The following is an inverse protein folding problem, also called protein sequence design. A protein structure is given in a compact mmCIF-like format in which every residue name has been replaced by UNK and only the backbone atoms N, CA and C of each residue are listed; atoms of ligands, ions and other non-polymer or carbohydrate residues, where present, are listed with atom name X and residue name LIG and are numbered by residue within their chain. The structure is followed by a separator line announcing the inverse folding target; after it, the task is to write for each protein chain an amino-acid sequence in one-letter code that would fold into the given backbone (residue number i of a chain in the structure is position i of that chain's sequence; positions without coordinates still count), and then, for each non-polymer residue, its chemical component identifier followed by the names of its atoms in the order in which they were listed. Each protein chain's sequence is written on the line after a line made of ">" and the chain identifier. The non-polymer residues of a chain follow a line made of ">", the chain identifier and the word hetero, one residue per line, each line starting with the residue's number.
data_IF_485820675984
#
_entry.id   IF_485820675984
#
_cell.length_a   1.000
_cell.length_b   1.000
_cell.length_c   1.000
_cell.angle_alpha   90.00
_cell.angle_beta   90.00
_cell.angle_gamma   90.00
#
_symmetry.space_group_name_H-M   'P 1'
#
loop_
_entity.id
_entity.type
_entity.pdbx_description
1 polymer ?
#
# COMPACT_ATOMS: atom_id res chain seq x y z
N UNK A 1 -13.96 -16.43 37.68
CA UNK A 1 -14.28 -15.41 36.02
C UNK A 1 -14.13 -16.12 34.91
N UNK A 2 -15.64 -16.06 34.16
CA UNK A 2 -15.75 -16.67 32.81
C UNK A 2 -14.99 -15.88 31.80
N UNK A 3 -13.83 -15.97 31.07
CA UNK A 3 -13.34 -15.94 30.32
C UNK A 3 -14.18 -16.31 28.95
N UNK A 4 -15.57 -15.99 28.81
CA UNK A 4 -16.60 -16.10 27.93
C UNK A 4 -15.75 -15.07 26.77
N UNK A 5 -15.27 -15.47 26.14
CA UNK A 5 -15.42 -15.03 24.77
C UNK A 5 -15.64 -14.08 24.08
N UNK A 6 -15.11 -13.01 24.30
CA UNK A 6 -15.62 -11.42 23.93
C UNK A 6 -15.61 -11.64 22.32
N UNK A 7 -15.93 -12.52 21.57
CA UNK A 7 -16.12 -12.96 20.32
C UNK A 7 -17.28 -13.53 19.57
N UNK A 8 -17.91 -14.02 21.06
CA UNK A 8 -19.73 -14.61 21.10
C UNK A 8 -20.41 -13.14 20.58
N UNK A 9 -20.10 -12.09 20.85
CA UNK A 9 -20.76 -11.20 21.29
C UNK A 9 -21.10 -10.85 19.70
N UNK A 10 -20.58 -11.10 18.08
CA UNK A 10 -21.07 -10.69 17.37
C UNK A 10 -20.88 -11.57 16.24
N UNK A 11 -21.78 -12.23 15.80
CA UNK A 11 -22.55 -13.24 15.09
C UNK A 11 -23.02 -13.10 13.73
N UNK A 12 -22.60 -11.66 12.98
CA UNK A 12 -22.70 -11.25 11.62
C UNK A 12 -22.76 -12.89 10.89
N UNK A 13 -23.20 -13.71 11.27
CA UNK A 13 -22.64 -15.36 10.31
C UNK A 13 -21.66 -15.04 8.83
N UNK A 14 -22.11 -13.65 8.11
CA UNK A 14 -21.93 -13.44 6.79
C UNK A 14 -20.46 -12.47 6.84
N UNK A 15 -19.46 -12.27 7.68
CA UNK A 15 -18.97 -11.17 7.83
C UNK A 15 -17.37 -11.99 8.21
N UNK A 16 -16.66 -11.38 7.56
CA UNK A 16 -15.10 -12.66 7.05
C UNK A 16 -14.37 -11.18 7.73
N UNK A 17 -13.69 -11.32 8.97
CA UNK A 17 -13.35 -10.76 10.04
C UNK A 17 -11.92 -10.48 9.76
N UNK A 18 -11.20 -11.84 9.16
CA UNK A 18 -10.19 -12.37 8.88
C UNK A 18 -9.32 -11.33 7.19
N UNK A 19 -10.32 -11.87 6.60
CA UNK A 19 -10.15 -10.88 5.49
C UNK A 19 -10.08 -9.36 5.53
N UNK A 20 -11.31 -8.92 6.45
CA UNK A 20 -11.18 -7.34 6.37
C UNK A 20 -10.25 -6.79 7.15
N UNK A 21 -9.80 -7.61 7.79
CA UNK A 21 -8.72 -7.37 9.44
C UNK A 21 -7.28 -7.10 8.28
N UNK A 22 -6.82 -8.39 7.67
CA UNK A 22 -6.21 -8.24 6.89
C UNK A 22 -5.31 -7.04 5.64
N UNK A 23 -7.53 -6.69 4.86
CA UNK A 23 -7.32 -5.95 3.78
C UNK A 23 -6.96 -4.59 4.54
N UNK A 24 -7.04 -4.08 5.78
CA UNK A 24 -6.79 -2.94 6.28
C UNK A 24 -5.62 -2.89 6.61
N UNK A 25 -4.47 -4.02 7.39
CA UNK A 25 -3.33 -4.17 7.43
C UNK A 25 -2.76 -3.99 6.08
N UNK A 26 -2.93 -4.36 4.55
CA UNK A 26 -2.69 -4.30 3.82
C UNK A 26 -3.03 -2.67 3.08
N UNK A 27 -3.86 -2.22 3.44
CA UNK A 27 -4.33 -0.26 3.37
C UNK A 27 -3.33 0.22 4.23
N UNK A 28 -2.83 -0.13 5.79
CA UNK A 28 -2.20 0.74 6.38
C UNK A 28 -1.01 0.96 6.28
N UNK A 29 -0.29 -0.47 5.35
CA UNK A 29 0.78 -0.36 4.99
C UNK A 29 1.04 0.17 3.89
N UNK A 30 0.74 0.14 3.14
CA UNK A 30 0.28 1.21 1.79
C UNK A 30 0.75 2.38 2.15
N UNK A 31 -0.64 2.93 3.03
CA UNK A 31 -0.48 4.65 3.60
C UNK A 31 0.37 4.38 3.82
N UNK A 32 1.69 3.98 4.74
CA UNK A 32 3.01 4.30 5.55
C UNK A 32 3.64 4.40 4.84
N UNK A 33 4.18 3.33 3.34
CA UNK A 33 5.24 3.71 2.04
C UNK A 33 4.48 5.62 1.49
N UNK A 34 3.62 5.50 1.49
CA UNK A 34 2.94 6.61 0.61
C UNK A 34 3.40 7.71 1.49
N UNK A 35 3.63 8.02 3.25
CA UNK A 35 3.62 8.64 4.02
C UNK A 35 5.32 8.99 3.58
N UNK A 36 6.17 7.68 3.93
CA UNK A 36 7.55 7.90 3.64
C UNK A 36 8.30 8.54 2.60
N UNK A 37 7.30 8.22 1.42
CA UNK A 37 7.82 8.45 -0.21
C UNK A 37 7.22 10.07 0.02
N UNK A 38 6.29 10.57 0.43
CA UNK A 38 6.10 12.34 0.05
C UNK A 38 6.98 13.00 1.40
N UNK A 39 7.15 12.53 2.63
CA UNK A 39 8.52 13.06 3.65
C UNK A 39 9.68 12.92 2.89
N UNK A 40 9.91 12.12 2.18
CA UNK A 40 11.42 11.67 1.49
C UNK A 40 11.66 12.82 0.16
N UNK A 41 10.41 13.36 -0.30
CA UNK A 41 10.26 14.02 -1.20
C UNK A 41 9.93 15.77 -0.96
N UNK A 42 9.91 16.40 0.01
CA UNK A 42 9.65 17.45 0.91
C UNK A 42 9.97 17.88 2.40
N UNK A 43 11.28 17.11 2.67
CA UNK A 43 11.65 17.37 4.05
C UNK A 43 11.61 18.52 4.47
N UNK A 44 11.51 19.90 3.94
CA UNK A 44 11.10 20.83 4.41
C UNK A 44 9.70 21.26 4.71
N UNK A 45 8.87 20.37 4.50
CA UNK A 45 7.17 20.88 5.10
C UNK A 45 6.97 19.70 6.34
N UNK A 46 6.15 20.82 6.71
CA UNK A 46 6.00 20.20 7.80
C UNK A 46 4.51 19.28 7.95
N UNK A 47 4.91 18.03 7.78
CA UNK A 47 4.01 17.22 7.84
C UNK A 47 2.52 17.02 8.94
N UNK A 48 2.93 17.46 10.22
CA UNK A 48 2.31 17.51 11.21
C UNK A 48 0.58 18.31 10.93
N UNK A 49 0.79 19.15 9.94
CA UNK A 49 -0.49 19.89 9.47
C UNK A 49 -1.92 19.24 8.88
N UNK A 50 -1.39 19.08 7.84
CA UNK A 50 -2.32 18.27 6.55
C UNK A 50 -2.25 17.37 6.33
N UNK A 51 -3.01 16.41 7.23
CA UNK A 51 -3.31 14.97 6.81
C UNK A 51 -3.91 14.85 5.89
N UNK A 52 -2.83 14.65 4.78
CA UNK A 52 -3.94 13.81 3.54
C UNK A 52 -4.63 12.95 3.56
N UNK A 53 -5.61 12.86 3.18
CA UNK A 53 -6.83 11.07 2.73
C UNK A 53 -5.38 10.55 2.00
N UNK A 54 -5.30 9.17 2.35
CA UNK A 54 -5.27 7.66 1.37
C UNK A 54 -5.38 8.44 0.03
N UNK A 55 -6.66 8.34 -0.48
CA UNK A 55 -6.41 8.97 -2.13
C UNK A 55 -5.92 10.02 -2.80
N UNK A 56 -5.44 11.17 -1.39
CA UNK A 56 -4.33 12.02 -2.04
C UNK A 56 -3.07 12.01 -2.33
N UNK A 57 -2.82 11.16 -1.47
CA UNK A 57 -1.16 10.69 -0.93
C UNK A 57 -0.87 9.88 -2.11
N UNK A 58 -2.07 9.09 -2.40
CA UNK A 58 -1.86 8.16 -3.87
C UNK A 58 -2.32 8.98 -4.77
N UNK A 59 -2.84 10.17 -5.38
CA UNK A 59 -3.09 10.98 -6.28
C UNK A 59 -1.38 11.53 -6.72
N UNK A 60 -0.23 12.16 -5.72
CA UNK A 60 0.57 12.50 -5.84
C UNK A 60 1.70 11.89 -6.15
N UNK A 61 1.69 10.17 -5.56
CA UNK A 61 2.60 9.58 -5.78
C UNK A 61 3.13 9.27 -7.72
N UNK A 62 4.53 9.45 -7.67
CA UNK A 62 4.90 9.69 -9.16
C UNK A 62 4.61 7.89 -10.04
N UNK A 63 3.80 8.46 -11.04
CA UNK A 63 4.19 6.75 -11.94
C UNK A 63 4.94 6.45 -12.61
N UNK A 64 5.76 7.15 -13.00
CA UNK A 64 7.35 7.06 -13.33
C UNK A 64 8.01 5.98 -12.31
N UNK A 65 8.05 6.17 -11.18
CA UNK A 65 8.39 5.41 -9.78
C UNK A 65 8.55 3.94 -10.70
N UNK A 66 8.22 2.97 -10.77
CA UNK A 66 7.57 2.02 -11.11
C UNK A 66 7.76 1.18 -12.47
N UNK A 67 8.41 -0.20 -12.63
CA UNK A 67 8.23 0.14 -13.68
C UNK A 67 6.51 -0.78 -13.83
N UNK A 68 5.68 0.07 -14.56
CA UNK A 68 4.02 -0.49 -14.65
C UNK A 68 3.56 0.75 -13.46
N UNK A 69 3.91 1.92 -13.69
CA UNK A 69 3.37 2.77 -12.81
C UNK A 69 2.20 3.27 -12.61
N UNK A 70 1.46 2.89 -14.01
CA UNK A 70 0.05 2.96 -14.08
C UNK A 70 -0.87 1.80 -13.58
N UNK A 71 -0.31 0.81 -13.58
CA UNK A 71 -0.88 -0.54 -12.87
C UNK A 71 -0.54 -0.36 -11.70
N UNK A 72 0.51 0.23 -10.84
CA UNK A 72 0.70 -0.02 -9.77
C UNK A 72 -0.02 0.81 -8.77
N UNK A 73 -0.64 2.33 -9.53
CA UNK A 73 -1.59 3.21 -8.56
C UNK A 73 -2.98 2.83 -8.91
N UNK A 74 -2.97 2.04 -10.22
CA UNK A 74 -4.69 1.41 -10.32
C UNK A 74 -4.86 0.46 -8.90
N UNK A 75 -3.84 -0.47 -8.69
CA UNK A 75 -4.37 -1.23 -8.07
C UNK A 75 -4.22 -0.92 -6.38
N UNK A 76 -3.48 -0.02 -5.95
CA UNK A 76 -3.14 1.14 -5.11
C UNK A 76 -4.59 1.61 -4.51
N UNK A 77 -5.39 2.54 -5.44
CA UNK A 77 -6.49 3.45 -5.13
C UNK A 77 -7.35 1.70 -5.07
N UNK A 78 -7.49 0.93 -6.29
CA UNK A 78 -8.35 -0.52 -6.01
C UNK A 78 -8.57 -0.54 -4.54
N UNK A 79 -7.33 -0.69 -3.42
CA UNK A 79 -7.18 -1.43 -2.62
C UNK A 79 -8.29 -0.42 -1.43
N UNK A 80 -8.12 0.93 -1.40
CA UNK A 80 -8.79 1.97 -0.87
C UNK A 80 -10.46 1.61 -1.03
N UNK A 81 -10.88 1.46 -2.41
CA UNK A 81 -12.29 1.45 -2.90
C UNK A 81 -12.85 0.16 -2.67
N UNK A 82 -12.11 -1.15 -2.67
CA UNK A 82 -12.07 -2.29 -2.05
C UNK A 82 -12.62 -2.19 0.38
N UNK A 83 -11.61 -1.46 0.37
CA UNK A 83 -11.47 -1.47 1.83
C UNK A 83 -12.70 -0.75 2.44
N UNK A 84 -13.35 0.15 1.73
CA UNK A 84 -14.58 1.32 1.86
C UNK A 84 -15.60 0.48 1.57
N UNK A 85 -15.48 0.03 0.38
CA UNK A 85 -16.84 -1.23 0.14
C UNK A 85 -17.26 -2.23 1.44
N UNK A 86 -16.03 -2.61 1.75
CA UNK A 86 -16.15 -3.73 3.25
C UNK A 86 -16.31 -3.20 4.57
N UNK A 87 -15.95 -1.71 4.30
CA UNK A 87 -16.05 -1.48 5.76
C UNK A 87 -17.50 -0.42 5.72
N UNK A 88 -18.19 -0.04 4.67
CA UNK A 88 -19.21 0.04 4.55
C UNK A 88 -20.85 -0.96 4.79
N UNK A 89 -19.84 -1.94 4.07
CA UNK A 89 -21.28 -3.11 3.73
C UNK A 89 -20.01 -4.76 4.13
N UNK A 90 -19.88 -4.92 5.42
CA UNK A 90 -19.14 -5.80 6.04
C UNK A 90 -19.34 -7.38 5.36
N UNK A 91 -20.79 -7.54 5.31
CA UNK A 91 -21.13 -9.01 4.71
C UNK A 91 -21.10 -9.21 3.30
N UNK A 92 -20.73 -8.00 2.40
CA UNK A 92 -19.93 -8.30 0.86
C UNK A 92 -18.93 -9.12 0.83
N UNK A 93 -19.20 -9.90 -0.26
CA UNK A 93 -18.50 -11.38 -0.88
C UNK A 93 -17.61 -10.41 -1.81
N UNK A 94 -16.80 -10.41 -1.94
CA UNK A 94 -16.04 -9.38 -3.42
C UNK A 94 -15.91 -10.33 -5.04
N UNK A 95 -16.05 -10.18 -5.52
CA UNK A 95 -16.42 -10.73 -6.74
C UNK A 95 -15.12 -11.13 -7.43
N UNK A 96 -14.25 -11.75 -8.55
CA UNK A 96 -13.72 -12.00 -9.25
C UNK A 96 -13.33 -10.23 -9.93
N UNK A 97 -14.26 -9.30 -10.51
CA UNK A 97 -14.10 -8.38 -11.01
C UNK A 97 -13.48 -6.81 -9.93
N UNK A 98 -14.01 -7.47 -8.78
CA UNK A 98 -12.60 -6.55 -7.47
C UNK A 98 -11.45 -7.25 -7.05
N UNK A 99 -10.92 -8.26 -8.11
CA UNK A 99 -9.48 -8.53 -7.87
C UNK A 99 -8.83 -8.25 -8.53
N UNK A 100 -9.81 -7.63 -9.96
CA UNK A 100 -8.83 -7.27 -11.21
C UNK A 100 -8.03 -6.27 -11.15
N UNK A 101 -7.78 -5.39 -10.52
CA UNK A 101 -6.49 -4.05 -10.67
C UNK A 101 -5.24 -5.17 -9.69
N UNK A 102 -5.78 -5.92 -9.02
CA UNK A 102 -4.35 -6.40 -8.36
C UNK A 102 -3.96 -7.49 -9.25
N UNK A 103 -4.84 -8.58 -9.99
CA UNK A 103 -4.59 -9.49 -11.31
C UNK A 103 -3.29 -9.04 -12.06
N UNK A 104 -4.00 -7.97 -12.53
CA UNK A 104 -3.07 -7.25 -13.71
C UNK A 104 -2.12 -6.21 -13.21
N UNK A 105 -1.61 -6.05 -12.29
CA UNK A 105 -0.52 -5.76 -11.66
C UNK A 105 0.32 -6.93 -11.79
N UNK A 106 -0.01 -7.93 -10.67
CA UNK A 106 0.93 -8.88 -10.93
C UNK A 106 1.34 -9.51 -12.06
N UNK A 107 0.37 -9.74 -13.11
CA UNK A 107 0.72 -10.19 -14.22
C UNK A 107 1.64 -9.35 -15.16
N UNK A 108 1.56 -8.13 -15.10
CA UNK A 108 2.53 -6.89 -15.54
C UNK A 108 3.78 -6.85 -14.64
N UNK A 109 3.73 -6.92 -13.40
CA UNK A 109 5.13 -7.01 -12.55
C UNK A 109 5.91 -8.64 -13.17
N UNK A 110 4.93 -9.50 -14.11
CA UNK A 110 5.54 -10.78 -14.00
C UNK A 110 6.11 -11.45 -12.44
N UNK A 111 4.87 -11.66 -11.98
CA UNK A 111 4.82 -12.63 -11.10
C UNK A 111 5.00 -14.03 -11.04
N UNK A 112 5.75 -14.79 -10.60
CA UNK A 112 5.92 -16.52 -11.08
C UNK A 112 4.50 -16.78 -11.29
N UNK A 113 3.17 -16.79 -10.78
CA UNK A 113 2.41 -17.61 -9.82
C UNK A 113 1.44 -16.12 -9.83
N UNK A 114 -0.07 -15.92 -10.36
CA UNK A 114 -1.10 -14.96 -9.75
C UNK A 114 -1.67 -16.00 -9.16
N UNK A 115 -2.07 -16.04 -7.45
CA UNK A 115 -2.90 -16.44 -7.04
C UNK A 115 -4.52 -16.46 -7.16
N UNK A 116 -5.55 -17.18 -6.95
CA UNK A 116 -6.80 -17.45 -7.07
C UNK A 116 -7.95 -16.86 -5.84
N UNK A 117 -6.75 -17.40 -4.54
CA UNK A 117 -7.77 -17.10 -3.34
C UNK A 117 -6.96 -15.38 -2.86
N UNK A 118 -8.39 -15.04 -2.81
CA UNK A 118 -8.50 -13.37 -2.29
C UNK A 118 -6.94 -12.79 -1.43
N UNK A 119 -7.11 -13.70 -0.24
CA UNK A 119 -5.59 -13.61 0.76
C UNK A 119 -4.38 -13.39 0.17
N UNK A 120 -4.22 -14.86 -0.52
CA UNK A 120 -2.76 -14.91 -0.91
C UNK A 120 -2.54 -14.23 -2.63
N UNK A 121 -3.18 -13.51 -2.75
CA UNK A 121 -3.62 -12.50 -4.30
C UNK A 121 -3.26 -11.03 -3.50
N UNK A 122 -3.99 -10.78 -2.05
CA UNK A 122 -3.22 -9.99 -1.70
C UNK A 122 -1.63 -10.03 -0.96
N UNK A 123 -1.89 -10.71 -0.21
CA UNK A 123 0.00 -11.10 0.09
C UNK A 123 0.82 -11.13 -1.05
N UNK A 124 1.07 -11.82 -2.13
CA UNK A 124 1.49 -11.54 -3.43
C UNK A 124 1.87 -10.31 -3.83
N UNK A 125 0.72 -9.32 -3.86
CA UNK A 125 0.59 -7.71 -4.13
C UNK A 125 1.05 -6.75 -3.13
N UNK A 126 1.26 -7.19 -1.66
CA UNK A 126 1.67 -6.24 -0.94
C UNK A 126 3.21 -6.35 -1.14
N UNK A 127 3.91 -7.47 -1.31
CA UNK A 127 5.04 -8.10 -1.06
C UNK A 127 6.18 -7.40 -2.10
N UNK A 128 5.13 -7.37 -3.17
CA UNK A 128 5.89 -7.37 -4.75
C UNK A 128 5.51 -5.35 -4.49
N UNK A 129 4.77 -5.24 -3.79
CA UNK A 129 5.03 -3.81 -3.99
C UNK A 129 5.38 -2.95 -2.67
N UNK A 130 5.78 -3.64 -1.81
CA UNK A 130 7.03 -2.98 -0.76
C UNK A 130 8.01 -3.86 -1.22
N UNK A 131 8.73 -4.43 -2.12
CA UNK A 131 9.54 -4.66 -2.35
C UNK A 131 10.49 -3.43 -3.49
N UNK A 132 9.17 -2.91 -4.21
CA UNK A 132 9.43 -2.12 -5.15
C UNK A 132 9.50 -0.75 -4.13
N UNK A 133 9.25 -0.19 -3.10
CA UNK A 133 8.99 0.67 -2.20
C UNK A 133 10.80 0.47 -2.12
N UNK A 134 10.73 -0.12 -1.26
CA UNK A 134 11.88 -0.57 0.00
C UNK A 134 13.78 -0.55 -1.14
N UNK A 135 13.17 -0.70 -2.61
CA UNK A 135 14.27 -0.48 -3.79
C UNK A 135 14.57 0.66 -3.83
N UNK A 136 13.51 1.43 -4.31
CA UNK A 136 13.43 2.78 -4.51
C UNK A 136 13.86 3.74 -3.38
N UNK A 137 13.12 3.49 -2.05
CA UNK A 137 13.96 3.86 -0.52
C UNK A 137 15.26 3.94 -0.70
N UNK A 138 15.84 2.74 -0.75
CA UNK A 138 17.19 2.65 -0.53
C UNK A 138 18.32 3.31 -2.17
N UNK A 139 17.72 3.48 -3.09
CA UNK A 139 18.26 4.43 -4.07
C UNK A 139 18.05 5.73 -3.90
N UNK A 140 16.68 6.05 -3.60
CA UNK A 140 16.98 7.74 -2.63
C UNK A 140 17.46 8.06 -1.93
N UNK A 141 17.73 7.19 -0.74
CA UNK A 141 18.81 7.27 0.43
C UNK A 141 20.25 7.37 0.32
N UNK A 142 20.42 6.37 -0.90
CA UNK A 142 21.89 6.45 -1.69
C UNK A 142 22.28 7.82 -2.44
N UNK A 143 20.93 8.09 -3.12
CA UNK A 143 21.36 9.26 -4.12
C UNK A 143 21.21 10.69 -3.01
N UNK A 144 21.06 10.56 -2.08
CA UNK A 144 20.54 11.53 -1.06
C UNK A 144 22.23 11.93 -0.57
N UNK A 145 22.75 10.72 -0.22
CA UNK A 145 24.33 11.00 0.81
C UNK A 145 25.04 10.95 -0.52
N UNK A 146 25.08 10.87 -1.74
CA UNK A 146 25.76 11.07 -2.55
C UNK A 146 25.91 12.65 -2.45
N UNK A 147 24.87 13.13 -3.27
CA UNK A 147 24.72 14.53 -3.74
C UNK A 147 25.69 15.22 -1.94
N UNK A 148 24.79 15.08 -0.98
CA UNK A 148 25.47 15.67 0.32
C UNK A 148 27.33 15.60 0.25
N UNK A 149 27.97 14.47 -0.12
CA UNK A 149 29.04 14.11 -0.02
C UNK A 149 30.01 14.87 -0.88
N UNK A 150 29.36 15.06 -2.04
CA UNK A 150 29.75 15.68 -3.44
C UNK A 150 29.63 17.60 -3.21
N UNK A 151 28.51 17.89 -2.69
CA UNK A 151 28.58 19.66 -2.24
C UNK A 151 29.37 19.29 -1.18
N UNK A 152 29.89 18.77 -0.19
CA UNK A 152 30.75 19.44 0.74
C UNK A 152 32.15 19.29 0.36
N UNK A 153 32.96 18.59 -0.78
CA UNK A 153 33.74 18.30 -1.38
C UNK A 153 33.56 19.46 -2.37
N UNK A 154 32.68 19.86 -2.58
CA UNK A 154 33.25 21.36 -3.88
C UNK A 154 33.10 22.77 -2.84
N UNK A 155 32.74 22.91 -1.08
CA UNK A 155 32.30 23.95 -0.51
C UNK A 155 33.88 23.81 0.31
N UNK A 156 34.96 23.14 0.17
CA UNK A 156 36.15 22.84 0.96
C UNK A 156 37.25 23.33 -0.14
N UNK A 157 37.18 23.58 -1.23
CA UNK A 157 38.34 23.85 -1.98
C UNK A 157 37.63 25.35 -2.98
#
# INVERSE_FOLDING_TARGET
>A
MDESNFLQLVPHKNVDFAFMGYLLACHLLIEHYLDEFLESRAPDLTWDGPRLTFSQKAALFPHALFPNGDEVIAAVRHINALRNKLAHRPETQPDEFDYLPLIRFLEKSKAEEVPQQPMELLEVFINMLSAGFLGWLASDAYRTRWRQIRQQATDEN
#
